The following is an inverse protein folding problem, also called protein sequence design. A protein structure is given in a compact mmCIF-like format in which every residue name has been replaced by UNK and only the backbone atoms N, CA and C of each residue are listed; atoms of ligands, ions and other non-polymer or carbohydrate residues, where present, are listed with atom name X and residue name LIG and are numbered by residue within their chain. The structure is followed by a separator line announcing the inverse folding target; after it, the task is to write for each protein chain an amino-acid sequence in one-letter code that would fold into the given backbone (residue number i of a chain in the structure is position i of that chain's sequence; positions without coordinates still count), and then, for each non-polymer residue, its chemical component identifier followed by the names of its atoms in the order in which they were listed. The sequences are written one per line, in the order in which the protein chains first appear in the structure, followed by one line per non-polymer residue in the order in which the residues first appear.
data_IF_783285885575
#
_entry.id   IF_783285885575
#
_cell.length_a   1.000
_cell.length_b   1.000
_cell.length_c   1.000
_cell.angle_alpha   90.00
_cell.angle_beta   90.00
_cell.angle_gamma   90.00
#
_symmetry.space_group_name_H-M   'P 1'
#
loop_
_entity.id
_entity.type
_entity.pdbx_description
1 polymer ?
#
# COMPACT_ATOMS: atom_id res chain seq x y z
N UNK A 1 -16.75 -12.38 11.09
CA UNK A 1 -16.26 -11.41 11.99
C UNK A 1 -15.07 -10.63 11.80
N UNK A 2 -14.67 -10.45 10.85
CA UNK A 2 -12.98 -10.61 10.24
C UNK A 2 -13.29 -8.82 8.96
N UNK A 3 -14.93 -8.72 9.02
CA UNK A 3 -15.30 -7.64 8.08
C UNK A 3 -15.70 -6.17 8.82
N UNK A 4 -15.16 -6.53 10.50
CA UNK A 4 -15.66 -5.23 11.30
C UNK A 4 -14.51 -4.68 11.51
N UNK A 5 -13.39 -4.81 10.83
CA UNK A 5 -12.25 -3.72 11.02
C UNK A 5 -11.94 -3.00 9.82
N UNK A 6 -13.10 -3.15 8.67
CA UNK A 6 -12.62 -2.34 7.48
C UNK A 6 -13.71 -1.24 7.18
N UNK A 7 -13.31 -0.18 6.81
CA UNK A 7 -14.19 1.08 6.48
C UNK A 7 -14.76 0.68 5.55
N UNK A 8 -16.36 0.88 5.44
CA UNK A 8 -16.90 0.47 4.09
C UNK A 8 -16.61 1.31 3.34
N UNK A 9 -16.60 1.46 1.91
CA UNK A 9 -16.70 2.40 0.97
C UNK A 9 -17.83 3.18 0.80
N UNK A 10 -18.14 4.36 0.63
CA UNK A 10 -19.12 5.00 0.28
C UNK A 10 -19.71 4.71 -1.06
N UNK A 11 -20.84 4.10 -0.92
CA UNK A 11 -21.34 3.71 -2.48
C UNK A 11 -21.89 4.89 -3.76
N UNK A 12 -22.44 5.77 -3.06
CA UNK A 12 -23.00 6.69 -3.57
C UNK A 12 -22.78 8.56 -3.67
N UNK A 13 -21.94 8.73 -2.69
CA UNK A 13 -21.19 9.91 -2.87
C UNK A 13 -20.36 10.28 -4.33
N UNK A 14 -19.62 11.88 -4.15
CA UNK A 14 -19.36 12.24 -4.82
C UNK A 14 -17.85 11.42 -5.23
N UNK A 15 -17.33 11.82 -6.42
CA UNK A 15 -15.83 11.20 -6.80
C UNK A 15 -15.00 11.01 -6.09
N UNK A 16 -14.85 12.31 -5.39
CA UNK A 16 -13.50 11.72 -4.54
C UNK A 16 -13.90 10.91 -3.26
N UNK A 17 -15.08 11.09 -2.85
CA UNK A 17 -15.71 10.56 -1.56
C UNK A 17 -15.51 8.88 -2.10
N UNK A 18 -16.15 8.46 -2.88
CA UNK A 18 -15.88 7.11 -3.51
C UNK A 18 -14.43 6.71 -3.75
N UNK A 19 -13.56 7.40 -4.42
CA UNK A 19 -12.09 6.66 -4.48
C UNK A 19 -11.59 6.74 -3.25
N UNK A 20 -11.63 8.03 -2.77
CA UNK A 20 -11.02 7.68 -1.03
C UNK A 20 -11.30 7.09 -0.28
N UNK A 21 -12.40 6.36 -0.14
CA UNK A 21 -12.98 5.88 0.47
C UNK A 21 -13.06 3.82 0.10
N UNK A 22 -12.86 3.96 -1.45
CA UNK A 22 -12.20 2.51 -1.97
C UNK A 22 -11.01 2.17 -1.94
N UNK A 23 -10.27 3.35 -1.87
CA UNK A 23 -8.94 3.14 -1.54
C UNK A 23 -8.48 2.98 -0.10
N UNK A 24 -9.25 3.87 0.79
CA UNK A 24 -8.95 3.12 2.69
C UNK A 24 -9.43 1.99 2.59
N UNK A 25 -10.66 1.08 1.68
CA UNK A 25 -11.07 -0.07 2.06
C UNK A 25 -9.76 -1.04 1.62
N UNK A 26 -9.34 -0.85 0.40
CA UNK A 26 -8.31 -1.52 0.32
C UNK A 26 -6.69 -1.29 0.85
N UNK A 27 -6.55 -0.40 2.03
CA UNK A 27 -5.57 -0.30 2.84
C UNK A 27 -6.21 -1.23 4.66
N UNK A 28 -7.31 -1.13 4.24
CA UNK A 28 -7.64 -2.04 6.09
C UNK A 28 -7.82 -3.11 5.22
N UNK A 29 -7.75 -3.68 4.12
CA UNK A 29 -7.86 -5.21 3.74
C UNK A 29 -6.37 -5.54 3.83
N UNK A 30 -5.70 -4.99 3.32
CA UNK A 30 -3.97 -5.55 3.41
C UNK A 30 -3.90 -5.83 4.83
N UNK A 31 -3.92 -5.09 5.73
CA UNK A 31 -4.09 -4.64 7.41
C UNK A 31 -4.60 -6.03 7.97
N UNK A 32 -5.61 -6.47 7.38
CA UNK A 32 -6.60 -7.51 7.85
C UNK A 32 -5.79 -8.72 6.97
N UNK A 33 -4.96 -8.78 6.44
CA UNK A 33 -4.35 -9.88 5.51
C UNK A 33 -3.31 -10.04 6.44
N UNK A 34 -2.68 -9.54 6.98
CA UNK A 34 -1.40 -9.11 7.80
C UNK A 34 -1.65 -9.60 9.39
N UNK A 35 -3.12 -9.55 9.84
CA UNK A 35 -3.17 -9.28 11.44
C UNK A 35 -3.52 -10.42 12.16
N UNK A 36 -2.98 -10.95 13.41
CA UNK A 36 -2.44 -12.07 13.82
C UNK A 36 -1.41 -12.81 13.42
N UNK A 37 -0.47 -12.61 12.73
CA UNK A 37 0.39 -13.40 12.16
C UNK A 37 2.26 -12.96 12.93
N UNK A 38 2.36 -13.94 13.01
CA UNK A 38 3.75 -13.46 13.86
C UNK A 38 4.89 -13.36 12.77
N UNK A 39 5.93 -12.47 13.53
CA UNK A 39 6.71 -11.95 12.58
C UNK A 39 7.47 -12.74 11.11
N UNK A 40 7.76 -14.28 11.90
CA UNK A 40 8.19 -15.45 10.99
C UNK A 40 7.05 -15.68 9.98
N UNK A 41 5.93 -15.47 10.02
CA UNK A 41 4.30 -15.81 9.45
C UNK A 41 4.25 -14.99 8.37
N UNK A 42 4.81 -13.45 8.57
CA UNK A 42 5.21 -12.46 8.04
C UNK A 42 5.57 -12.26 7.21
N UNK A 43 7.34 -12.88 7.20
CA UNK A 43 8.26 -12.67 6.07
C UNK A 43 8.55 -14.57 5.20
N UNK A 44 7.13 -14.67 5.94
CA UNK A 44 7.25 -16.40 4.73
C UNK A 44 7.09 -16.10 3.35
N UNK A 45 7.70 -16.74 2.49
CA UNK A 45 7.74 -16.30 1.07
C UNK A 45 6.73 -17.71 0.21
N UNK A 46 5.74 -18.21 0.82
CA UNK A 46 4.74 -19.21 1.19
C UNK A 46 4.26 -19.87 0.26
N UNK A 47 4.07 -19.12 -1.31
CA UNK A 47 4.33 -19.26 -2.67
C UNK A 47 4.93 -19.65 -3.48
N UNK A 48 5.56 -20.73 -3.51
CA UNK A 48 6.61 -21.26 -4.36
C UNK A 48 5.67 -20.76 -5.67
N UNK A 49 6.46 -20.79 -7.05
CA UNK A 49 8.46 -19.88 -7.18
C UNK A 49 8.25 -18.23 -6.57
N UNK A 50 7.36 -17.71 -5.79
CA UNK A 50 7.12 -16.69 -5.56
C UNK A 50 8.23 -16.06 -4.38
N UNK A 51 8.89 -14.93 -4.58
CA UNK A 51 9.66 -13.97 -4.15
C UNK A 51 9.09 -13.28 -2.80
N UNK A 52 7.48 -12.93 -3.19
CA UNK A 52 6.57 -12.30 -1.81
C UNK A 52 6.39 -12.80 -0.56
N UNK A 53 6.58 -11.77 0.22
CA UNK A 53 5.82 -11.90 1.63
C UNK A 53 5.00 -10.63 2.07
N UNK A 54 4.34 -11.46 2.77
CA UNK A 54 3.11 -10.25 3.23
C UNK A 54 3.76 -9.08 4.04
N UNK A 55 4.96 -9.35 4.39
CA UNK A 55 6.02 -8.10 5.26
C UNK A 55 6.48 -7.12 3.87
N UNK A 56 6.92 -7.99 3.08
CA UNK A 56 7.35 -7.68 1.91
C UNK A 56 6.37 -6.75 0.92
N UNK A 57 4.80 -7.13 0.89
CA UNK A 57 4.00 -6.30 0.46
C UNK A 57 3.51 -4.66 1.07
N UNK A 58 3.59 -4.90 2.36
CA UNK A 58 3.26 -3.75 2.94
C UNK A 58 4.27 -2.85 3.18
N UNK A 59 5.78 -3.19 2.43
CA UNK A 59 7.16 -2.21 2.52
C UNK A 59 7.12 -1.49 1.11
N UNK A 60 6.38 -2.43 -0.05
CA UNK A 60 6.25 -2.04 -1.12
C UNK A 60 5.14 -0.64 -1.09
N UNK A 61 3.95 -1.05 -0.75
CA UNK A 61 2.68 -0.52 -0.88
C UNK A 61 3.29 0.89 0.31
N UNK A 62 4.18 1.21 0.64
CA UNK A 62 4.62 2.37 1.64
C UNK A 62 5.46 2.83 0.55
N UNK A 63 6.21 2.26 -0.15
CA UNK A 63 6.89 3.32 -1.04
C UNK A 63 6.23 3.47 -2.56
N UNK A 64 5.18 2.73 -2.47
CA UNK A 64 4.52 3.38 -3.65
C UNK A 64 3.66 4.83 -3.12
N UNK A 65 2.81 4.57 -2.23
CA UNK A 65 2.44 5.65 -0.98
C UNK A 65 3.18 6.95 -1.39
N UNK A 66 4.40 7.02 -0.77
CA UNK A 66 5.30 7.38 -0.68
C UNK A 66 5.37 8.31 -2.34
N UNK A 67 5.68 7.49 -2.96
CA UNK A 67 6.17 7.83 -5.08
C UNK A 67 5.11 8.78 -5.41
N UNK A 68 3.51 8.14 -5.27
CA UNK A 68 2.94 8.63 -5.62
C UNK A 68 2.48 9.89 -4.87
N UNK A 69 1.71 10.19 -3.52
CA UNK A 69 1.14 11.03 -3.46
C UNK A 69 2.26 12.22 -2.72
N UNK A 70 3.69 11.78 -1.70
CA UNK A 70 4.53 12.77 -1.54
C UNK A 70 5.31 13.20 -2.44
N UNK A 71 5.53 12.49 -3.55
CA UNK A 71 6.72 12.94 -4.24
C UNK A 71 5.95 13.35 -5.60
N UNK A 72 5.04 12.54 -6.21
CA UNK A 72 4.70 13.25 -7.97
C UNK A 72 3.62 14.62 -7.19
N UNK A 73 2.65 13.76 -6.35
CA UNK A 73 1.43 14.92 -6.06
C UNK A 73 1.89 16.15 -5.22
N UNK A 74 2.86 15.92 -4.10
CA UNK A 74 2.78 16.75 -3.04
C UNK A 74 4.23 17.55 -3.36
N UNK A 75 4.63 17.04 -4.60
CA UNK A 75 5.97 18.17 -4.23
C UNK A 75 7.16 17.72 -3.53
N UNK A 76 7.01 16.74 -2.71
CA UNK A 76 8.24 16.54 -1.91
C UNK A 76 9.32 15.42 -2.15
N UNK A 77 10.29 16.02 -2.37
CA UNK A 77 11.62 15.17 -2.31
C UNK A 77 11.94 14.22 -1.12
N UNK A 78 11.18 13.36 -1.10
CA UNK A 78 11.05 12.20 -0.16
C UNK A 78 12.22 11.30 -0.74
N UNK A 79 12.90 10.60 -0.60
CA UNK A 79 13.97 9.15 -0.65
C UNK A 79 13.32 8.27 -0.15
N UNK A 80 13.60 7.13 -1.12
CA UNK A 80 12.82 5.86 -0.34
C UNK A 80 13.32 5.20 0.96
N UNK A 81 12.36 4.79 1.14
CA UNK A 81 12.45 4.26 3.04
C UNK A 81 13.23 2.68 2.76
N UNK A 82 12.92 1.97 1.85
CA UNK A 82 13.93 1.30 1.19
C UNK A 82 14.55 0.86 -0.07
N UNK A 83 15.55 1.57 0.36
CA UNK A 83 16.99 2.13 -0.97
C UNK A 83 17.24 0.75 -1.89
N UNK A 84 17.90 1.17 -3.32
CA UNK A 84 18.44 -0.29 -3.56
C UNK A 84 19.84 -0.73 -2.79
N UNK A 85 19.94 -1.83 -2.24
CA UNK A 85 21.43 -2.26 -2.19
C UNK A 85 22.45 -2.05 -3.41
N UNK A 86 23.61 -2.92 -3.09
CA UNK A 86 24.78 -2.86 -3.58
C UNK A 86 24.64 -2.86 -5.28
N UNK A 87 24.00 -4.19 -5.25
CA UNK A 87 23.58 -5.26 -7.03
C UNK A 87 22.23 -4.18 -7.61
N UNK A 88 22.25 -2.97 -6.73
CA UNK A 88 20.87 -2.43 -7.52
C UNK A 88 19.64 -2.43 -7.79
N UNK A 89 19.39 -3.66 -6.56
CA UNK A 89 18.20 -4.07 -6.27
C UNK A 89 16.92 -3.57 -5.24
N UNK A 90 15.79 -3.39 -5.11
CA UNK A 90 15.17 -3.05 -4.39
C UNK A 90 14.81 -3.48 -3.09
N UNK A 91 15.59 -2.84 -2.30
CA UNK A 91 14.72 -3.88 -0.82
C UNK A 91 13.62 -4.02 -0.16
N UNK A 92 12.47 -3.36 -0.59
CA UNK A 92 11.28 -3.65 0.26
C UNK A 92 11.04 -5.53 -0.10
N UNK A 93 11.53 -5.90 -0.59
CA UNK A 93 11.54 -7.42 -0.80
C UNK A 93 12.09 -7.78 -0.04
N UNK A 94 13.04 -7.60 0.14
CA UNK A 94 14.14 -8.02 1.38
C UNK A 94 13.97 -8.02 2.60
N UNK A 95 12.73 -9.43 2.96
CA UNK A 95 12.39 -9.38 4.59
C UNK A 95 13.40 -9.82 5.40
N UNK A 96 13.88 -10.74 5.19
CA UNK A 96 14.62 -11.64 5.87
C UNK A 96 15.03 -11.30 7.54
N UNK A 97 15.31 -10.21 7.42
CA UNK A 97 16.17 -9.06 8.45
C UNK A 97 15.36 -8.59 9.45
N UNK A 98 14.10 -8.05 8.32
CA UNK A 98 13.57 -6.56 8.15
C UNK A 98 12.06 -6.71 9.43
N UNK A 99 12.43 -5.82 10.32
CA UNK A 99 11.45 -5.18 11.53
C UNK A 99 10.11 -5.08 11.01
N UNK A 100 8.83 -6.42 11.13
CA UNK A 100 7.44 -5.86 11.10
C UNK A 100 7.14 -4.66 11.63
N UNK A 101 7.18 -4.34 13.32
CA UNK A 101 6.43 -3.36 14.02
C UNK A 101 7.00 -1.87 12.78
N UNK A 102 8.38 -1.94 12.41
CA UNK A 102 9.19 -0.86 11.64
C UNK A 102 8.43 -0.63 10.38
N UNK A 103 7.96 -1.39 9.96
CA UNK A 103 7.37 -1.74 8.62
C UNK A 103 6.27 -1.47 8.52
N UNK A 104 5.26 -1.53 9.22
CA UNK A 104 4.19 -1.17 9.24
C UNK A 104 3.93 0.30 9.76
N UNK A 105 4.26 0.30 11.10
CA UNK A 105 4.61 2.15 11.03
C UNK A 105 5.11 3.07 9.94
N UNK A 106 6.15 2.62 9.33
CA UNK A 106 6.11 3.57 8.26
C UNK A 106 5.22 3.55 7.63
N UNK A 107 4.48 2.30 6.84
CA UNK A 107 3.29 2.16 5.78
C UNK A 107 2.38 3.42 6.22
N UNK A 108 2.01 2.81 7.91
CA UNK A 108 0.93 3.83 8.22
C UNK A 108 1.16 5.10 8.37
N UNK A 109 2.03 5.83 8.41
CA UNK A 109 2.54 7.03 8.64
C UNK A 109 2.30 7.56 7.42
N UNK A 110 2.92 6.97 6.42
CA UNK A 110 3.10 7.13 4.78
C UNK A 110 1.40 7.48 4.50
N UNK A 111 0.79 6.73 4.61
CA UNK A 111 -0.94 6.48 4.44
C UNK A 111 -1.60 8.07 4.86
N UNK A 112 -1.16 8.21 6.12
CA UNK A 112 -1.68 9.55 7.11
C UNK A 112 -0.77 10.42 6.32
N UNK A 113 -0.03 10.75 5.57
CA UNK A 113 1.09 11.65 5.20
C UNK A 113 -0.13 11.73 3.57
N UNK A 114 -0.16 10.90 3.07
CA UNK A 114 -1.31 10.47 1.68
C UNK A 114 -2.52 10.97 2.16
N UNK A 115 -3.22 10.96 3.09
CA UNK A 115 -4.50 11.49 3.47
C UNK A 115 -4.37 13.12 3.42
N UNK A 116 -3.32 13.59 4.18
CA UNK A 116 -3.37 14.76 4.75
C UNK A 116 -3.02 15.50 3.38
N UNK A 117 -2.36 14.95 2.01
CA UNK A 117 -2.36 15.36 0.68
C UNK A 117 -3.16 15.57 -0.15
N UNK A 118 -4.30 14.35 -0.17
CA UNK A 118 -5.03 14.41 -0.56
C UNK A 118 -6.61 15.64 -0.62
N UNK A 119 -6.45 15.48 1.02
CA UNK A 119 -7.55 16.53 1.65
C UNK A 119 -7.32 17.97 1.19
N UNK A 120 -5.49 18.41 1.14
CA UNK A 120 -5.63 19.59 1.05
C UNK A 120 -5.70 20.27 -0.36
N UNK A 121 -5.96 19.14 -1.51
CA UNK A 121 -5.81 19.13 -2.80
C UNK A 121 -7.30 19.69 -3.36
N UNK A 122 -7.42 21.22 -3.87
CA UNK A 122 -8.82 21.73 -4.47
C UNK A 122 -9.83 21.08 -5.68
N UNK A 123 -9.16 20.14 -6.01
CA UNK A 123 -9.74 19.28 -7.00
C UNK A 123 -9.16 17.94 -7.26
N UNK A 124 -9.86 17.42 -7.77
CA UNK A 124 -9.08 16.11 -8.58
C UNK A 124 -8.04 15.82 -9.49
N UNK A 125 -8.31 17.32 -10.35
CA UNK A 125 -7.62 17.96 -11.77
C UNK A 125 -6.57 18.22 -11.08
N UNK A 126 -6.10 18.72 -9.98
CA UNK A 126 -4.76 18.89 -9.66
C UNK A 126 -3.53 17.83 -10.20
N UNK A 127 -2.73 18.45 -10.37
CA UNK A 127 -1.94 17.79 -11.02
C UNK A 127 -0.17 17.42 -10.12
N UNK A 128 0.54 16.34 -10.48
CA UNK A 128 1.69 16.76 -9.89
C UNK A 128 2.47 15.74 -11.18
N UNK A 129 4.01 15.81 -11.17
CA UNK A 129 4.76 14.97 -12.31
C UNK A 129 5.60 14.17 -12.07
N UNK A 130 6.44 13.78 -12.47
CA UNK A 130 7.58 12.64 -12.53
C UNK A 130 7.63 12.68 -13.57
N UNK A 131 9.45 12.94 -14.24
CA UNK A 131 10.18 13.47 -15.41
C UNK A 131 9.35 14.40 -15.89
N UNK A 132 8.46 13.77 -17.05
CA UNK A 132 8.08 14.90 -18.74
C UNK A 132 6.69 14.86 -18.39
N UNK A 133 6.00 13.67 -17.42
CA UNK A 133 4.52 13.45 -17.63
C UNK A 133 4.02 13.82 -16.54
N UNK A 134 2.82 14.68 -16.43
CA UNK A 134 1.32 15.46 -15.28
C UNK A 134 0.99 14.54 -15.33
N UNK A 135 0.33 13.89 -13.82
CA UNK A 135 -0.51 13.10 -13.56
C UNK A 135 -1.93 13.66 -12.27
N UNK A 136 -2.75 13.96 -12.91
CA UNK A 136 -3.81 14.25 -11.65
C UNK A 136 -4.18 13.64 -10.93
N UNK A 137 -4.44 14.21 -9.64
CA UNK A 137 -4.85 13.12 -8.77
C UNK A 137 -5.94 12.38 -8.90
N UNK A 138 -7.25 12.28 -9.70
CA UNK A 138 -7.82 11.26 -10.15
C UNK A 138 -7.54 10.30 -10.89
N UNK A 139 -6.16 10.33 -11.65
CA UNK A 139 -5.55 9.14 -12.21
C UNK A 139 -4.56 8.59 -10.89
N UNK A 140 -3.94 9.22 -9.93
CA UNK A 140 -3.11 8.67 -8.95
C UNK A 140 -4.09 7.82 -8.02
N UNK A 141 -5.25 8.81 -7.52
CA UNK A 141 -6.00 7.61 -6.77
C UNK A 141 -6.87 6.35 -7.25
N UNK A 142 -7.06 6.54 -8.64
CA UNK A 142 -7.25 5.25 -9.58
C UNK A 142 -6.18 3.96 -9.38
N UNK A 143 -5.43 4.76 -9.84
CA UNK A 143 -3.68 3.90 -9.86
C UNK A 143 -3.77 3.22 -8.73
N UNK A 144 -3.81 4.27 -7.27
CA UNK A 144 -3.17 3.73 -6.13
C UNK A 144 -4.45 2.31 -5.38
N UNK A 145 -5.88 2.65 -6.26
CA UNK A 145 -6.55 1.33 -5.99
C UNK A 145 -6.36 -0.10 -6.81
N UNK A 146 -5.87 0.59 -7.65
CA UNK A 146 -5.12 -0.82 -9.01
C UNK A 146 -4.46 -1.72 -7.87
N UNK A 147 -3.24 -0.68 -7.48
CA UNK A 147 -2.45 -1.42 -6.85
C UNK A 147 -2.33 -2.22 -5.83
N UNK A 148 -3.39 -1.44 -4.78
CA UNK A 148 -3.59 -2.12 -3.59
C UNK A 148 -4.40 -3.62 -3.72
N UNK A 149 -5.75 -3.18 -5.05
CA UNK A 149 -6.05 -4.39 -5.57
C UNK A 149 -5.34 -5.57 -6.14
N UNK A 150 -4.49 -5.68 -6.99
CA UNK A 150 -3.85 -6.35 -7.15
C UNK A 150 -2.97 -7.14 -6.17
N UNK A 151 -1.96 -6.58 -5.18
CA UNK A 151 -0.89 -6.91 -4.10
C UNK A 151 -2.33 -7.19 -3.04
N UNK A 152 -3.39 -6.60 -2.53
CA UNK A 152 -4.17 -8.16 -1.98
C UNK A 152 -4.72 -9.21 -2.11
N UNK A 153 -4.76 -8.88 -3.76
CA UNK A 153 -5.07 -10.76 -4.28
C UNK A 153 -3.99 -11.54 -4.10
N UNK A 154 -2.91 -10.82 -4.40
CA UNK A 154 -1.19 -11.75 -3.65
C UNK A 154 -1.77 -11.94 -2.24
N UNK A 155 -1.95 -11.07 -1.30
CA UNK A 155 -1.99 -10.90 -0.21
C UNK A 155 -2.99 -12.20 0.47
N UNK A 156 -4.28 -12.67 -0.41
CA UNK A 156 -5.02 -13.48 -0.35
C UNK A 156 -4.09 -14.88 -0.36
N UNK A 157 -3.96 -14.98 -1.69
CA UNK A 157 -2.71 -16.51 -1.62
C UNK A 157 -1.94 -16.76 -0.55
N UNK A 158 -0.83 -15.54 0.14
CA UNK A 158 0.01 -15.97 1.03
C UNK A 158 -0.87 -16.32 1.96
N UNK A 159 -1.64 -15.63 2.43
CA UNK A 159 -2.51 -15.95 3.82
C UNK A 159 -3.02 -16.80 4.07
N UNK A 160 -3.63 -17.96 2.40
CA UNK A 160 -3.92 -18.97 2.68
C UNK A 160 -3.29 -20.01 2.68
N UNK A 161 -1.94 -19.68 1.88
CA UNK A 161 -0.93 -20.70 2.31
C UNK A 161 -0.21 -20.64 3.72
N UNK A 162 0.25 -19.34 4.52
CA UNK A 162 0.28 -19.40 5.33
C UNK A 162 0.03 -19.95 6.74
N UNK A 163 -1.56 -19.57 7.31
CA UNK A 163 -2.47 -20.14 7.71
C UNK A 163 -3.88 -20.93 7.69
N UNK A 164 -4.36 -21.35 6.59
CA UNK A 164 -5.49 -21.56 5.71
C UNK A 164 -6.62 -20.52 5.92
N UNK A 165 -6.25 -19.38 6.46
CA UNK A 165 -7.46 -18.45 6.53
C UNK A 165 -8.03 -17.66 5.00
N UNK A 166 -8.67 -17.85 4.82
CA UNK A 166 -9.38 -17.32 3.47
C UNK A 166 -10.58 -16.65 3.57
N UNK A 167 -10.87 -15.11 2.91
CA UNK A 167 -11.79 -14.36 3.26
C UNK A 167 -11.15 -13.09 2.53
N UNK A 168 -12.32 -12.47 2.46
CA UNK A 168 -12.70 -10.79 2.11
C UNK A 168 -12.48 -9.95 2.85
#
# INVERSE_FOLDING_TARGET
MIDEQRTRPVLDGDERATLTSVLQWQRDTLMMKCAGLTAEQLRRKAVVPSGLSLLGLVRHLAEVERGWFRNVLGWEDVRGYFPKNEAGEWTEFHVEEADPAESFRIWEETCERSRKIVEAAESLDVTGSFGDQAYSLHYILTHMIEEYARHNGHADLLREAIDGVTGE
#
